data_IF_745095484751
#
_entry.id   IF_745095484751
#
_cell.length_a   1.000
_cell.length_b   1.000
_cell.length_c   1.000
_cell.angle_alpha   90.00
_cell.angle_beta   90.00
_cell.angle_gamma   90.00
#
_symmetry.space_group_name_H-M   'P 1'
#
loop_
_entity.id
_entity.type
_entity.pdbx_description
1 polymer ?
#
# COMPACT_ATOMS: atom_id res chain seq x y z
N UNK A 1 -4.39 20.48 -5.09
CA UNK A 1 -4.27 19.25 -5.42
C UNK A 1 -5.12 18.23 -3.97
N UNK A 2 -5.72 17.39 -3.80
CA UNK A 2 -5.71 16.60 -2.70
C UNK A 2 -4.76 15.64 -2.68
N UNK A 3 -3.87 15.35 -1.62
CA UNK A 3 -2.62 13.72 -1.39
C UNK A 3 -3.77 12.79 -1.66
N UNK A 4 -3.28 11.51 -2.99
CA UNK A 4 -4.09 10.44 -2.77
C UNK A 4 -4.17 9.66 -1.39
N UNK A 5 -5.38 9.07 -1.30
CA UNK A 5 -5.45 8.21 -0.26
C UNK A 5 -4.69 7.05 -0.47
N UNK A 6 -4.34 6.27 1.16
CA UNK A 6 -3.03 4.91 1.50
C UNK A 6 -3.94 3.93 -0.14
N UNK A 7 -5.80 4.16 -0.35
CA UNK A 7 -6.41 3.13 -0.77
C UNK A 7 -6.10 3.17 -2.45
N UNK A 8 -5.88 4.55 -2.90
CA UNK A 8 -5.97 4.92 -4.51
C UNK A 8 -4.22 4.69 -4.89
N UNK A 9 -3.24 4.71 -3.75
CA UNK A 9 -1.84 3.77 -3.68
C UNK A 9 -1.57 2.94 -3.52
N UNK A 10 -2.92 2.14 -3.29
CA UNK A 10 -2.56 0.83 -2.89
C UNK A 10 -2.65 0.20 -3.95
N UNK A 11 -4.20 0.35 -4.78
CA UNK A 11 -4.75 0.00 -6.11
C UNK A 11 -3.39 0.27 -7.09
N UNK A 12 -2.81 1.36 -7.35
CA UNK A 12 -2.14 1.83 -8.74
C UNK A 12 -0.72 1.23 -8.10
N UNK A 13 -0.77 0.71 -6.78
CA UNK A 13 0.85 -0.74 -7.00
C UNK A 13 0.14 -1.83 -7.48
N UNK A 14 -1.41 -2.48 -7.20
CA UNK A 14 -1.65 -3.86 -7.52
C UNK A 14 -1.91 -3.71 -8.82
N UNK A 15 -2.02 -2.24 -9.61
CA UNK A 15 -2.42 -2.45 -11.02
C UNK A 15 -1.19 -2.28 -12.14
N UNK A 16 -0.15 -1.79 -11.42
CA UNK A 16 1.29 -1.28 -11.97
C UNK A 16 1.62 -2.97 -12.58
N UNK A 17 1.95 -2.77 -13.90
CA UNK A 17 2.29 -3.37 -14.79
C UNK A 17 3.57 -3.55 -15.29
N UNK A 18 4.64 -2.47 -15.22
CA UNK A 18 5.79 -2.33 -15.25
C UNK A 18 6.86 -2.55 -14.45
N UNK A 19 7.53 -4.03 -14.37
CA UNK A 19 8.18 -4.28 -13.39
C UNK A 19 9.07 -3.71 -12.57
N UNK A 20 9.53 -2.35 -13.45
CA UNK A 20 10.86 -1.36 -12.72
C UNK A 20 9.98 -0.39 -11.88
N UNK A 21 8.79 -0.26 -12.19
CA UNK A 21 7.92 0.69 -11.12
C UNK A 21 7.47 0.26 -10.11
N UNK A 22 6.79 -0.95 -9.77
CA UNK A 22 6.31 -2.30 -9.06
C UNK A 22 6.71 -2.37 -7.61
N UNK A 23 8.07 -1.91 -7.54
CA UNK A 23 9.30 -1.86 -6.55
C UNK A 23 8.42 -0.17 -5.91
N UNK A 24 8.71 0.68 -6.86
CA UNK A 24 8.37 1.78 -6.14
C UNK A 24 6.56 2.62 -5.72
N UNK A 25 5.85 1.91 -6.54
CA UNK A 25 4.57 1.98 -6.26
C UNK A 25 4.46 1.42 -5.45
N UNK A 26 5.18 -0.05 -4.95
CA UNK A 26 4.47 -0.51 -3.51
C UNK A 26 4.95 -0.48 -2.49
N UNK A 27 6.43 0.72 -2.66
CA UNK A 27 6.99 1.42 -1.67
C UNK A 27 5.71 2.60 -1.21
N UNK A 28 5.80 3.11 -2.23
CA UNK A 28 4.70 4.84 -2.07
C UNK A 28 3.17 4.31 -1.14
N UNK A 29 2.92 3.22 -1.53
CA UNK A 29 1.45 2.45 -1.02
C UNK A 29 1.64 2.13 0.57
N UNK A 30 3.09 1.29 0.97
CA UNK A 30 3.16 0.94 2.03
C UNK A 30 3.50 2.19 3.09
N UNK A 31 3.62 3.50 2.34
CA UNK A 31 3.77 4.49 3.29
C UNK A 31 2.82 5.25 3.69
N UNK A 32 2.52 5.14 2.58
CA UNK A 32 0.48 5.54 2.88
C UNK A 32 -0.43 5.14 3.75
N UNK A 33 0.44 3.82 4.02
CA UNK A 33 -0.51 2.69 4.47
C UNK A 33 0.37 2.90 6.44
N UNK A 34 1.32 3.16 6.35
CA UNK A 34 1.71 3.03 7.79
C UNK A 34 1.40 4.55 8.12
N UNK A 35 1.30 5.46 7.25
CA UNK A 35 1.06 7.14 7.98
C UNK A 35 -0.41 6.84 8.10
N UNK A 36 -1.48 6.17 7.37
CA UNK A 36 -3.07 6.17 8.04
C UNK A 36 -2.75 5.39 9.21
N UNK A 37 -1.87 4.20 9.05
CA UNK A 37 -2.02 3.49 10.75
C UNK A 37 -1.53 4.43 12.02
N UNK A 38 -0.44 5.53 12.00
CA UNK A 38 -0.29 6.06 12.97
C UNK A 38 -0.67 7.41 13.18
N UNK A 39 -1.78 7.72 12.31
CA UNK A 39 -2.68 8.88 12.30
C UNK A 39 -3.55 9.41 13.37
N UNK A 40 -3.00 10.09 13.93
CA UNK A 40 -3.90 10.43 15.52
C UNK A 40 -4.85 11.27 15.47
N UNK A 41 -5.09 11.84 13.96
CA UNK A 41 -6.54 12.78 13.74
C UNK A 41 -7.49 12.00 13.60
N UNK A 42 -7.37 10.77 13.29
CA UNK A 42 -8.88 9.96 13.02
C UNK A 42 -9.03 8.23 13.81
N UNK A 43 -9.59 7.74 14.84
CA UNK A 43 -9.69 6.76 14.61
C UNK A 43 -9.54 5.50 13.97
N UNK A 44 -8.89 3.98 13.55
CA UNK A 44 -8.96 3.49 13.11
C UNK A 44 -9.89 2.67 13.35
N UNK A 45 -10.77 2.40 12.72
CA UNK A 45 -12.04 0.93 13.13
C UNK A 45 -11.22 -0.48 12.90
N UNK A 46 -11.81 -1.43 13.64
CA UNK A 46 -11.36 -2.84 13.34
C UNK A 46 -11.53 -2.90 12.02
N UNK A 47 -12.46 -2.30 11.00
CA UNK A 47 -13.09 -2.83 10.00
C UNK A 47 -11.23 -2.43 8.84
N UNK A 48 -11.41 -1.19 9.23
CA UNK A 48 -9.81 -0.82 8.53
C UNK A 48 -8.68 -0.93 9.02
N UNK A 49 -8.40 -1.69 10.26
CA UNK A 49 -7.35 -2.44 10.56
C UNK A 49 -7.72 -3.30 9.72
N UNK A 50 -7.93 -4.33 9.59
CA UNK A 50 -7.87 -5.74 8.48
C UNK A 50 -7.61 -5.29 7.26
N UNK A 51 -8.33 -4.33 6.50
CA UNK A 51 -8.21 -3.73 5.24
C UNK A 51 -6.53 -3.60 5.38
N UNK A 52 -5.84 -2.82 5.80
CA UNK A 52 -4.19 -2.11 6.36
C UNK A 52 -3.46 -3.21 6.64
N UNK A 53 -4.04 -4.39 7.29
CA UNK A 53 -2.83 -5.60 7.76
C UNK A 53 -3.28 -6.79 6.23
N UNK A 54 -4.47 -6.80 5.89
CA UNK A 54 -4.53 -7.02 4.21
C UNK A 54 -3.75 -6.18 3.08
N UNK A 55 -3.58 -5.42 3.08
CA UNK A 55 -3.25 -3.98 2.27
C UNK A 55 -1.17 -4.61 2.27
N UNK A 56 -0.67 -4.99 3.68
CA UNK A 56 0.45 -4.70 3.65
C UNK A 56 1.04 -5.86 3.71
N UNK A 57 0.40 -7.36 4.09
CA UNK A 57 0.76 -8.56 3.04
C UNK A 57 0.35 -8.21 1.56
N UNK A 58 -0.40 -7.95 1.14
CA UNK A 58 -0.03 -8.22 0.02
C UNK A 58 1.02 -7.17 -1.11
N UNK A 59 1.37 -6.37 -0.62
CA UNK A 59 2.15 -5.24 -0.72
C UNK A 59 3.82 -6.22 -0.91
N UNK A 60 4.03 -6.89 0.46
CA UNK A 60 4.88 -8.05 0.91
C UNK A 60 5.37 -8.85 -0.39
N UNK A 61 3.58 -9.41 -0.35
CA UNK A 61 4.11 -10.67 -1.46
C UNK A 61 4.30 -9.94 -2.70
N UNK A 62 3.73 -8.97 -3.46
CA UNK A 62 3.91 -8.29 -4.56
C UNK A 62 5.85 -7.54 -4.87
N UNK A 63 6.45 -7.31 -3.65
CA UNK A 63 8.00 -7.34 -4.27
C UNK A 63 8.57 -8.13 -4.01
N UNK A 64 7.54 -9.34 -3.23
CA UNK A 64 9.00 -10.65 -3.01
C UNK A 64 9.14 -11.56 -4.93
N UNK A 65 7.66 -11.10 -5.26
CA UNK A 65 7.71 -12.23 -6.91
C UNK A 65 8.30 -11.63 -8.12
N UNK A 66 8.83 -9.96 -7.67
CA UNK A 66 9.17 -9.11 -8.71
C UNK A 66 11.33 -9.44 -8.46
N UNK A 67 11.28 -10.27 -7.81
CA UNK A 67 12.79 -10.83 -7.57
C UNK A 67 13.61 -12.48 -8.19
N UNK A 68 12.52 -13.29 -8.80
CA UNK A 68 13.10 -14.30 -8.98
C UNK A 68 12.81 -13.96 -10.95
N UNK A 69 13.49 -13.69 -11.31
CA UNK A 69 14.23 -13.86 -12.89
C UNK A 69 15.65 -14.08 -13.16
#
# INVERSE_FOLDING_TARGET
MREPTWQELYKAALLELDPQKVNERAEAARWAVHRRLTAEEEPITAEEYGKIDDALQKLYLLTRGSGSA
#
